data_IF_999423187370
#
_entry.id   IF_999423187370
#
_cell.length_a   1.000
_cell.length_b   1.000
_cell.length_c   1.000
_cell.angle_alpha   90.00
_cell.angle_beta   90.00
_cell.angle_gamma   90.00
#
_symmetry.space_group_name_H-M   'P 1'
#
loop_
_entity.id
_entity.type
_entity.pdbx_description
1 polymer ?
#
# COMPACT_ATOMS: atom_id res chain seq x y z
N UNK A 1 8.76 22.48 2.55
CA UNK A 1 8.61 21.06 1.54
C UNK A 1 7.79 21.38 0.39
N UNK A 2 6.28 22.30 0.81
CA UNK A 2 5.12 22.55 0.38
C UNK A 2 6.11 23.64 -1.07
N UNK A 3 6.42 25.10 0.01
CA UNK A 3 7.27 26.01 -0.80
C UNK A 3 8.10 25.73 -1.77
N UNK A 4 9.03 24.47 -1.66
CA UNK A 4 9.98 24.01 -1.97
C UNK A 4 9.54 23.16 -3.20
N UNK A 5 8.38 22.74 -3.17
CA UNK A 5 7.40 22.13 -4.34
C UNK A 5 6.96 23.46 -5.49
N UNK A 6 6.69 24.09 -5.01
CA UNK A 6 5.86 25.44 -5.68
C UNK A 6 7.01 26.28 -6.43
N UNK A 7 8.28 25.96 -5.78
CA UNK A 7 9.96 26.09 -6.49
C UNK A 7 10.45 25.38 -7.17
N UNK A 8 9.76 24.42 -7.91
CA UNK A 8 10.35 23.27 -9.00
C UNK A 8 10.49 24.14 -10.34
N UNK A 9 11.34 23.23 -10.82
CA UNK A 9 11.26 24.12 -12.24
C UNK A 9 10.40 23.61 -13.26
N UNK A 10 10.09 23.69 -14.43
CA UNK A 10 9.02 23.29 -15.44
C UNK A 10 9.38 22.01 -15.92
N UNK A 11 10.41 21.87 -16.08
CA UNK A 11 11.03 20.47 -16.49
C UNK A 11 10.50 19.16 -15.65
N UNK A 12 10.09 19.73 -14.41
CA UNK A 12 9.25 18.80 -13.54
C UNK A 12 7.99 18.69 -13.48
N UNK A 13 7.60 19.34 -14.19
CA UNK A 13 5.65 19.34 -14.31
C UNK A 13 5.79 18.19 -15.04
N UNK A 14 4.79 17.22 -14.26
CA UNK A 14 4.38 16.55 -15.06
C UNK A 14 4.15 16.78 -16.50
N UNK A 15 3.65 15.83 -17.63
CA UNK A 15 3.74 16.10 -19.17
C UNK A 15 3.68 14.29 -19.16
N UNK A 16 2.71 13.80 -20.15
CA UNK A 16 2.46 12.54 -21.33
C UNK A 16 4.16 11.94 -21.47
N UNK A 17 4.78 13.02 -21.80
CA UNK A 17 6.03 12.06 -22.63
C UNK A 17 7.47 12.27 -21.56
N UNK A 18 7.36 12.66 -20.22
CA UNK A 18 7.64 13.03 -19.10
C UNK A 18 8.35 11.71 -18.51
N UNK A 19 9.76 11.80 -18.19
CA UNK A 19 10.96 10.59 -18.12
C UNK A 19 10.02 9.88 -16.48
N UNK A 20 10.71 8.82 -16.55
CA UNK A 20 10.23 7.60 -15.03
C UNK A 20 10.42 8.30 -14.14
N UNK A 21 11.45 9.10 -13.73
CA UNK A 21 12.02 9.36 -12.67
C UNK A 21 11.02 10.53 -12.44
N UNK A 22 10.70 11.32 -12.89
CA UNK A 22 9.45 12.22 -12.65
C UNK A 22 8.18 11.50 -11.50
N UNK A 23 7.53 11.01 -12.44
CA UNK A 23 6.92 10.08 -11.94
C UNK A 23 7.32 9.59 -10.07
N UNK A 24 8.31 8.92 -9.89
CA UNK A 24 8.89 8.62 -9.30
C UNK A 24 9.25 9.80 -7.73
N UNK A 25 10.16 10.91 -8.27
CA UNK A 25 10.08 11.53 -7.59
C UNK A 25 8.78 12.45 -6.75
N UNK A 26 7.82 12.72 -7.87
CA UNK A 26 6.40 12.87 -7.40
C UNK A 26 5.28 12.20 -6.13
N UNK A 27 5.74 10.65 -6.76
CA UNK A 27 5.40 9.62 -5.87
C UNK A 27 5.93 9.85 -4.17
N UNK A 28 7.42 10.14 -4.12
CA UNK A 28 7.80 9.71 -3.11
C UNK A 28 7.91 11.15 -2.32
N UNK A 29 7.47 12.52 -3.14
CA UNK A 29 7.15 13.96 -2.39
C UNK A 29 6.11 13.20 -1.44
N UNK A 30 5.30 12.51 -2.17
CA UNK A 30 3.74 12.33 -1.19
C UNK A 30 3.90 11.44 -0.12
N UNK A 31 4.72 10.55 -0.19
CA UNK A 31 5.34 9.74 0.91
C UNK A 31 5.52 10.39 1.63
N UNK A 32 6.77 11.11 1.62
CA UNK A 32 6.74 12.07 2.74
C UNK A 32 5.83 13.25 3.36
N UNK A 33 4.78 13.65 2.36
CA UNK A 33 4.01 14.21 2.97
C UNK A 33 3.05 13.41 3.57
N UNK A 34 2.64 11.68 3.49
CA UNK A 34 1.88 11.03 4.17
C UNK A 34 2.91 11.25 5.85
N UNK A 35 3.76 10.79 5.60
CA UNK A 35 4.96 10.19 7.09
C UNK A 35 4.44 11.65 7.85
N UNK A 36 4.82 13.08 7.35
CA UNK A 36 4.68 13.98 8.22
C UNK A 36 3.41 14.13 8.85
N UNK A 37 2.54 14.44 7.87
CA UNK A 37 1.10 14.27 8.46
C UNK A 37 0.03 13.02 8.79
N UNK A 38 0.85 11.75 8.80
CA UNK A 38 -0.13 10.72 9.46
C UNK A 38 -0.33 10.84 11.06
N UNK A 39 0.36 11.23 11.72
CA UNK A 39 0.34 11.36 13.29
C UNK A 39 -0.91 12.37 13.54
N UNK A 40 -0.66 13.48 12.66
CA UNK A 40 -1.54 14.17 12.58
C UNK A 40 -2.95 14.44 12.57
N UNK A 41 -2.95 13.54 10.89
CA UNK A 41 -4.28 12.92 10.54
C UNK A 41 -5.49 12.09 11.81
N UNK A 42 -4.33 11.25 12.14
CA UNK A 42 -5.50 10.35 13.29
C UNK A 42 -6.03 10.93 14.46
N UNK A 43 -5.65 12.64 15.16
CA UNK A 43 -5.74 12.70 16.43
C UNK A 43 -7.32 13.06 16.03
N UNK A 44 -8.36 13.41 16.54
CA UNK A 44 -9.73 13.89 16.19
C UNK A 44 -9.43 15.60 16.58
N UNK A 45 -8.71 16.17 16.85
CA UNK A 45 -8.56 17.59 17.28
C UNK A 45 -8.12 17.77 15.77
N UNK A 46 -9.12 19.17 15.26
CA UNK A 46 -9.24 19.70 14.18
C UNK A 46 -8.01 20.96 14.17
N UNK A 47 -6.56 20.49 14.22
CA UNK A 47 -5.73 21.36 13.74
C UNK A 47 -5.93 22.24 12.66
N UNK A 48 -5.91 23.57 12.49
CA UNK A 48 -6.15 24.50 11.60
C UNK A 48 -4.57 25.41 10.95
N UNK A 49 -3.81 24.77 9.72
CA UNK A 49 -2.55 24.81 9.67
C UNK A 49 -2.48 26.45 9.33
N UNK A 50 -2.22 27.19 10.17
CA UNK A 50 -1.58 28.97 10.14
C UNK A 50 -0.86 29.04 8.65
N UNK A 51 -0.05 28.31 8.19
CA UNK A 51 0.63 28.71 6.76
C UNK A 51 -0.19 28.25 5.30
N UNK A 52 -1.24 27.97 5.40
CA UNK A 52 -2.36 27.72 4.44
C UNK A 52 -3.95 28.61 4.05
N UNK A 53 -3.27 29.25 3.45
CA UNK A 53 -4.44 30.42 3.11
C UNK A 53 -6.21 29.65 3.15
N UNK A 54 -5.99 28.35 2.86
CA UNK A 54 -7.59 27.42 2.40
C UNK A 54 -8.38 27.45 3.67
N UNK A 55 -9.78 27.52 3.74
CA UNK A 55 -10.43 27.26 5.44
C UNK A 55 -10.06 25.99 5.51
N UNK A 56 -9.94 24.70 4.30
CA UNK A 56 -10.31 23.36 4.93
C UNK A 56 -8.58 22.89 5.21
N UNK A 57 -7.59 23.96 5.52
CA UNK A 57 -6.10 23.18 5.81
C UNK A 57 -5.82 23.03 7.10
N UNK A 58 -6.58 21.78 6.90
CA UNK A 58 -6.10 20.58 8.37
C UNK A 58 -5.33 19.22 7.61
N UNK A 59 -4.22 19.27 8.82
CA UNK A 59 -3.68 17.97 8.70
C UNK A 59 -4.47 16.43 7.72
N UNK A 60 -5.67 16.05 8.06
CA UNK A 60 -6.18 14.96 7.24
C UNK A 60 -6.67 15.64 6.27
N UNK A 61 -6.97 16.62 5.77
CA UNK A 61 -7.19 17.26 4.34
C UNK A 61 -6.17 17.25 3.33
N UNK A 62 -5.03 17.43 3.76
CA UNK A 62 -3.57 17.27 3.50
C UNK A 62 -3.10 15.69 3.25
N UNK A 63 -3.39 15.00 4.32
CA UNK A 63 -3.10 13.72 3.52
C UNK A 63 -3.77 13.03 3.19
N UNK A 64 -5.74 13.35 2.83
CA UNK A 64 -6.74 12.59 1.79
C UNK A 64 -6.19 13.04 0.27
N UNK A 65 -5.41 14.30 0.49
CA UNK A 65 -5.20 14.97 -0.98
C UNK A 65 -4.01 14.46 -1.51
N UNK A 66 -3.14 14.21 -0.71
CA UNK A 66 -1.68 13.88 -1.36
C UNK A 66 -2.21 12.07 -1.50
N UNK A 67 -2.68 11.34 -0.31
CA UNK A 67 -3.36 9.92 -0.96
C UNK A 67 -4.00 9.76 -2.40
N UNK A 68 -4.64 10.98 -2.77
CA UNK A 68 -5.42 10.63 -3.75
C UNK A 68 -4.49 10.97 -5.11
N UNK A 69 -3.63 11.98 -5.03
CA UNK A 69 -2.73 12.41 -5.88
C UNK A 69 -1.77 10.98 -5.82
N UNK A 70 -1.52 10.59 -5.30
CA UNK A 70 -0.15 9.02 -5.20
C UNK A 70 -1.05 7.54 -5.69
N UNK A 71 -2.13 7.79 -5.67
CA UNK A 71 -3.57 6.68 -6.21
C UNK A 71 -3.37 7.25 -7.86
N UNK A 72 -3.52 8.70 -8.04
CA UNK A 72 -3.87 9.06 -9.54
C UNK A 72 -2.34 8.38 -9.98
N UNK A 73 -1.26 8.96 -9.46
CA UNK A 73 0.41 8.87 -10.08
C UNK A 73 0.24 7.04 -10.22
N UNK A 74 -0.23 6.60 -9.15
CA UNK A 74 0.56 4.86 -9.74
C UNK A 74 -0.57 4.24 -10.60
N UNK A 75 -1.53 5.11 -10.94
CA UNK A 75 -2.43 4.46 -12.54
C UNK A 75 -2.24 5.35 -13.74
N UNK A 76 -1.67 6.10 -13.38
CA UNK A 76 -1.17 6.72 -14.19
C UNK A 76 0.59 6.17 -14.76
N UNK A 77 1.12 5.97 -14.08
CA UNK A 77 2.61 5.21 -14.52
C UNK A 77 2.31 3.82 -14.58
N UNK A 78 1.21 3.05 -14.64
CA UNK A 78 0.76 2.11 -14.80
C UNK A 78 0.32 2.13 -16.01
N UNK A 79 -0.64 2.81 -16.50
CA UNK A 79 -1.51 3.05 -18.01
C UNK A 79 -0.31 3.33 -19.20
N UNK A 80 0.86 4.34 -18.53
CA UNK A 80 1.68 5.24 -19.67
C UNK A 80 2.85 4.83 -19.78
N UNK A 81 3.40 3.59 -19.09
CA UNK A 81 5.01 3.51 -18.48
C UNK A 81 5.31 2.02 -18.70
N UNK A 82 4.39 1.15 -18.21
CA UNK A 82 4.59 -0.25 -18.06
C UNK A 82 4.73 -1.29 -18.86
N UNK A 83 4.25 -1.28 -19.91
CA UNK A 83 4.78 -2.39 -20.89
C UNK A 83 6.14 -2.79 -21.27
N UNK A 84 7.21 -1.64 -21.20
CA UNK A 84 8.54 -1.46 -21.10
C UNK A 84 9.30 -2.31 -19.82
N UNK A 85 8.94 -2.08 -18.43
CA UNK A 85 10.12 -2.18 -17.31
C UNK A 85 9.27 -2.01 -15.71
N UNK A 86 8.83 -2.97 -15.17
CA UNK A 86 8.61 -2.83 -13.79
C UNK A 86 9.89 -2.99 -13.21
N UNK A 87 10.03 -1.79 -12.14
CA UNK A 87 10.75 -1.36 -11.34
C UNK A 87 10.31 -1.23 -9.81
N UNK A 88 11.19 -1.82 -8.91
CA UNK A 88 10.81 -1.81 -7.70
C UNK A 88 10.69 -0.54 -6.81
N UNK A 89 11.11 0.58 -7.78
CA UNK A 89 11.75 1.89 -6.60
C UNK A 89 10.39 2.41 -6.73
N UNK A 90 8.67 2.05 -7.17
CA UNK A 90 7.63 2.72 -6.81
C UNK A 90 7.19 1.67 -5.29
N UNK A 91 7.45 0.70 -5.05
CA UNK A 91 6.98 -0.22 -3.79
C UNK A 91 6.59 0.43 -2.79
N UNK A 92 7.54 1.36 -2.44
CA UNK A 92 6.94 2.57 -1.08
C UNK A 92 5.48 3.01 -1.40
N UNK A 93 5.89 3.70 -2.46
CA UNK A 93 4.14 4.37 -2.63
C UNK A 93 3.12 3.86 -2.67
N UNK A 94 3.30 1.97 -3.08
CA UNK A 94 2.29 1.24 -3.56
C UNK A 94 2.06 0.99 -1.59
N UNK A 95 3.39 0.66 -0.76
CA UNK A 95 2.88 0.34 0.48
C UNK A 95 2.11 1.18 1.26
N UNK A 96 2.33 2.61 0.94
CA UNK A 96 1.50 3.97 1.71
C UNK A 96 -0.09 3.72 1.10
N UNK A 97 -0.25 3.36 0.01
CA UNK A 97 -2.09 3.28 -0.90
C UNK A 97 -2.26 2.00 0.30
N UNK A 98 -1.59 1.05 -0.03
CA UNK A 98 -2.08 -0.63 0.19
C UNK A 98 -2.79 -0.53 2.31
N UNK A 99 -1.37 0.29 2.87
CA UNK A 99 -1.03 0.31 4.50
C UNK A 99 -2.65 1.50 4.23
N UNK A 100 -3.01 2.37 3.96
CA UNK A 100 -4.01 3.54 4.25
C UNK A 100 -5.17 2.67 3.74
N UNK A 101 -5.46 1.84 2.70
CA UNK A 101 -6.48 1.47 2.21
C UNK A 101 -7.03 0.71 3.37
N UNK A 102 -6.61 -0.19 3.67
CA UNK A 102 -6.66 -1.40 4.48
C UNK A 102 -7.12 -1.26 5.75
N UNK A 103 -6.85 0.37 6.37
CA UNK A 103 -7.31 1.01 7.56
C UNK A 103 -8.38 1.83 7.15
N UNK A 104 -8.91 2.44 6.35
CA UNK A 104 -9.54 3.28 6.34
C UNK A 104 -10.91 3.39 5.64
N UNK A 105 -12.38 2.80 5.98
CA UNK A 105 -13.27 2.86 5.83
C UNK A 105 -13.91 4.24 5.44
N UNK A 106 -14.92 3.54 4.20
CA UNK A 106 -15.49 2.67 4.03
C UNK A 106 -14.85 2.15 2.55
N UNK A 107 -15.41 0.58 3.23
CA UNK A 107 -14.52 -0.63 1.92
C UNK A 107 -15.33 -0.85 1.21
N UNK A 108 -15.18 0.48 -0.09
CA UNK A 108 -16.15 0.65 -0.98
C UNK A 108 -15.53 -0.36 -2.45
N UNK A 109 -16.09 -0.49 -3.52
CA UNK A 109 -15.22 -0.66 -4.62
C UNK A 109 -14.09 -0.16 -5.32
N UNK A 110 -13.77 1.29 -4.95
CA UNK A 110 -12.50 2.55 -5.11
C UNK A 110 -11.40 1.67 -4.32
N UNK A 111 -11.81 1.41 -3.08
CA UNK A 111 -10.69 1.39 -2.27
C UNK A 111 -10.45 -0.31 -2.50
N UNK A 112 -11.08 -1.10 -2.69
CA UNK A 112 -10.70 -2.61 -3.44
C UNK A 112 -10.41 -2.64 -5.00
N UNK A 113 -10.51 -1.47 -6.10
CA UNK A 113 -9.96 -1.54 -6.57
C UNK A 113 -8.33 -0.92 -6.59
N UNK A 114 -8.06 0.18 -5.83
CA UNK A 114 -6.66 0.76 -5.42
C UNK A 114 -5.92 -0.19 -4.41
N UNK A 115 -6.08 -1.23 -4.05
CA UNK A 115 -5.60 -2.68 -3.08
C UNK A 115 -5.19 -3.31 -4.34
N UNK A 116 -6.47 -3.87 -5.04
CA UNK A 116 -5.95 -4.73 -5.85
C UNK A 116 -4.94 -4.23 -6.86
N UNK A 117 -5.05 -3.02 -7.22
CA UNK A 117 -4.11 -2.28 -8.03
C UNK A 117 -2.57 -2.63 -7.61
N UNK A 118 -2.18 -2.70 -6.30
CA UNK A 118 -0.79 -2.79 -5.72
C UNK A 118 -0.60 -4.19 -5.71
N UNK A 119 -1.83 -5.21 -5.15
CA UNK A 119 -1.30 -6.15 -5.26
C UNK A 119 -1.16 -7.39 -6.55
N UNK A 120 -1.41 -6.57 -7.93
CA UNK A 120 -1.38 -7.09 -9.25
C UNK A 120 -0.10 -6.31 -9.38
N UNK A 121 0.66 -5.12 -9.11
CA UNK A 121 1.89 -4.42 -9.44
C UNK A 121 2.64 -5.43 -8.73
N UNK A 122 2.91 -5.82 -7.29
CA UNK A 122 3.57 -6.61 -6.60
C UNK A 122 3.67 -8.46 -7.03
N UNK A 123 2.55 -8.87 -7.61
CA UNK A 123 2.35 -9.86 -8.66
C UNK A 123 3.20 -10.22 -9.86
N UNK A 124 3.22 -9.14 -10.60
CA UNK A 124 4.36 -8.38 -11.47
C UNK A 124 5.82 -8.62 -11.17
N UNK A 125 6.17 -7.99 -9.87
CA UNK A 125 7.35 -7.76 -9.41
C UNK A 125 8.17 -9.33 -8.67
N UNK A 126 6.87 -9.86 -8.31
CA UNK A 126 7.18 -11.41 -8.03
C UNK A 126 7.98 -12.15 -8.44
N UNK A 127 7.64 -12.19 -10.02
CA UNK A 127 8.06 -13.07 -10.99
C UNK A 127 9.84 -12.71 -11.27
N UNK A 128 10.07 -11.35 -10.77
CA UNK A 128 11.43 -11.50 -11.38
C UNK A 128 11.72 -11.12 -9.40
N UNK A 129 11.59 -11.39 -8.21
CA UNK A 129 11.89 -10.50 -7.26
C UNK A 129 11.34 -11.58 -5.77
N UNK A 130 11.56 -12.68 -5.38
CA UNK A 130 10.94 -13.68 -4.60
C UNK A 130 10.34 -12.96 -3.34
N UNK A 131 10.82 -11.30 -3.15
CA UNK A 131 10.94 -10.84 -1.55
C UNK A 131 9.17 -10.07 -1.59
N UNK A 132 8.56 -10.14 -3.27
CA UNK A 132 6.95 -9.80 -2.85
C UNK A 132 6.62 -10.42 -2.72
N UNK A 133 6.20 -11.95 -2.59
CA UNK A 133 5.31 -12.74 -2.15
C UNK A 133 4.59 -12.34 -0.43
N UNK A 134 6.00 -12.21 -0.12
CA UNK A 134 5.70 -12.17 1.62
C UNK A 134 4.94 -10.36 1.98
N UNK A 135 5.38 -9.41 0.90
CA UNK A 135 4.54 -8.41 0.82
C UNK A 135 3.08 -8.39 0.85
N UNK A 136 2.87 -9.08 -0.45
CA UNK A 136 1.49 -9.24 -0.65
C UNK A 136 0.88 -10.07 0.46
N UNK A 137 1.37 -10.97 0.76
CA UNK A 137 0.70 -11.90 2.02
C UNK A 137 0.67 -11.17 2.95
N UNK A 138 1.45 -10.31 3.32
CA UNK A 138 1.32 -9.03 4.51
C UNK A 138 0.33 -7.86 4.28
N UNK A 139 -0.13 -7.79 3.02
CA UNK A 139 -1.22 -6.67 2.58
C UNK A 139 -2.43 -7.25 2.54
N UNK A 140 -2.43 -9.12 2.55
CA UNK A 140 -3.64 -9.81 2.20
C UNK A 140 -4.37 -10.10 3.63
N UNK A 141 -3.37 -10.13 4.65
CA UNK A 141 -3.79 -10.29 5.82
C UNK A 141 -3.95 -9.40 6.66
N UNK A 142 -3.77 -8.08 6.32
CA UNK A 142 -4.24 -7.14 6.66
C UNK A 142 -6.01 -6.42 5.96
N UNK A 143 -6.34 -6.61 4.93
CA UNK A 143 -7.23 -6.59 4.07
C UNK A 143 -8.06 -7.55 4.67
N UNK A 144 -7.58 -9.05 5.25
CA UNK A 144 -8.66 -9.72 6.22
C UNK A 144 -9.11 -8.77 7.15
N UNK A 145 -8.41 -8.95 7.89
CA UNK A 145 -8.14 -8.30 9.53
C UNK A 145 -9.15 -7.16 10.00
N UNK A 146 -9.30 -6.10 9.02
CA UNK A 146 -9.76 -4.89 8.69
C UNK A 146 -11.14 -5.16 7.82
N UNK A 147 -11.21 -6.10 7.23
CA UNK A 147 -12.65 -6.75 6.70
C UNK A 147 -12.59 -5.79 4.94
N UNK A 148 -12.03 -5.69 4.86
CA UNK A 148 -11.79 -5.28 3.00
C UNK A 148 -11.78 -6.34 2.17
N UNK A 149 -11.26 -7.38 2.39
CA UNK A 149 -11.66 -8.81 2.00
C UNK A 149 -11.73 -10.17 2.69
N UNK A 150 -12.84 -11.11 1.86
CA UNK A 150 -12.85 -12.50 2.76
C UNK A 150 -11.44 -13.07 2.64
N UNK A 151 -11.42 -13.86 3.51
CA UNK A 151 -10.66 -15.19 3.54
C UNK A 151 -9.70 -16.17 2.45
N UNK A 152 -11.38 -16.20 1.87
CA UNK A 152 -11.59 -17.16 0.63
C UNK A 152 -11.01 -16.52 -0.47
N UNK A 153 -11.35 -15.12 -0.66
CA UNK A 153 -10.48 -14.03 -1.83
C UNK A 153 -9.15 -13.88 -1.19
N UNK A 154 -9.15 -13.80 -0.39
CA UNK A 154 -7.48 -13.74 -0.47
C UNK A 154 -6.44 -14.68 -0.31
N UNK A 155 -6.93 -16.00 0.04
CA UNK A 155 -6.53 -17.26 -0.45
C UNK A 155 -6.09 -17.35 -1.97
N UNK A 156 -7.20 -17.34 -2.56
CA UNK A 156 -7.21 -16.88 -3.84
C UNK A 156 -6.23 -16.43 -4.83
N UNK A 157 -6.43 -15.47 -4.37
CA UNK A 157 -5.15 -14.20 -4.71
C UNK A 157 -4.03 -15.30 -5.01
N UNK A 158 -3.48 -15.60 -3.42
CA UNK A 158 -2.23 -15.60 -2.98
C UNK A 158 -1.73 -16.56 -3.81
N UNK A 159 -2.45 -18.12 -3.52
CA UNK A 159 -2.65 -18.94 -5.11
C UNK A 159 -1.82 -18.40 -6.02
N UNK A 160 -2.57 -17.68 -6.63
CA UNK A 160 -2.69 -17.00 -8.11
C UNK A 160 -1.07 -16.40 -8.13
N UNK A 161 -1.35 -15.93 -6.97
CA UNK A 161 0.32 -15.20 -7.04
C UNK A 161 1.54 -16.38 -7.08
N UNK A 162 1.80 -17.48 -6.50
CA UNK A 162 2.54 -18.35 -6.37
C UNK A 162 2.72 -19.31 -7.36
N UNK A 163 1.53 -19.20 -8.16
CA UNK A 163 1.73 -20.12 -9.42
C UNK A 163 2.59 -19.33 -10.57
N UNK A 164 2.53 -17.98 -10.79
CA UNK A 164 3.59 -16.95 -11.32
C UNK A 164 4.55 -17.01 -11.12
N UNK A 165 5.16 -18.04 -9.95
CA UNK A 165 6.40 -17.76 -9.68
C UNK A 165 6.94 -18.62 -8.97
N UNK A 166 6.55 -20.27 -9.70
CA UNK A 166 6.83 -21.46 -9.44
C UNK A 166 8.22 -21.52 -8.99
N UNK A 167 9.50 -20.89 -9.80
CA UNK A 167 11.11 -21.33 -9.87
C UNK A 167 11.12 -20.56 -8.64
N UNK A 168 10.95 -19.58 -8.12
CA UNK A 168 11.22 -19.45 -6.66
C UNK A 168 11.44 -20.33 -5.57
N UNK A 169 10.20 -21.48 -5.46
CA UNK A 169 10.32 -22.42 -4.36
C UNK A 169 11.26 -22.60 -3.57
N UNK A 170 12.60 -22.73 -4.36
CA UNK A 170 14.28 -23.05 -4.13
C UNK A 170 14.93 -21.76 -3.82
N UNK A 171 14.28 -20.62 -3.46
CA UNK A 171 14.84 -19.36 -3.22
C UNK A 171 14.30 -18.82 -1.71
N UNK A 172 12.89 -19.32 -1.61
CA UNK A 172 12.45 -19.00 0.13
C UNK A 172 12.93 -19.09 1.23
N UNK A 173 13.44 -20.21 1.23
CA UNK A 173 14.34 -20.57 2.37
C UNK A 173 15.32 -19.57 2.89
N UNK A 174 16.05 -18.91 2.23
CA UNK A 174 16.95 -17.53 2.84
C UNK A 174 16.67 -15.88 2.34
N UNK A 175 15.40 -15.90 1.72
CA UNK A 175 14.91 -14.19 1.61
C UNK A 175 14.61 -13.78 2.87
N UNK A 176 15.17 -13.34 3.78
CA UNK A 176 14.69 -12.24 4.69
C UNK A 176 14.58 -10.64 3.87
N UNK A 177 12.95 -10.73 4.77
CA UNK A 177 12.38 -9.22 4.15
C UNK A 177 12.59 -8.31 5.32
N UNK A 178 13.16 -7.20 5.61
CA UNK A 178 12.50 -6.43 6.84
C UNK A 178 12.65 -5.00 6.42
N UNK A 179 11.34 -4.67 6.69
CA UNK A 179 10.69 -3.34 6.60
C UNK A 179 9.41 -3.29 7.02
N UNK A 180 8.93 -2.38 7.46
CA UNK A 180 7.50 -1.79 7.81
C UNK A 180 6.53 -1.64 6.88
N UNK A 181 5.40 -2.19 6.93
CA UNK A 181 4.08 -2.41 6.07
C UNK A 181 3.14 -1.93 6.73
N UNK A 182 3.11 -2.25 8.11
CA UNK A 182 2.24 -1.29 9.14
C UNK A 182 2.47 0.21 9.79
N UNK A 183 1.94 1.27 9.24
CA UNK A 183 2.85 2.57 9.21
C UNK A 183 2.19 2.90 10.67
N UNK A 184 0.62 2.50 11.13
CA UNK A 184 0.11 3.00 12.19
C UNK A 184 0.48 2.00 13.47
N UNK A 185 0.58 0.56 13.51
CA UNK A 185 1.25 -0.41 14.36
C UNK A 185 2.34 0.29 14.38
N UNK A 186 3.51 0.32 13.68
CA UNK A 186 4.71 1.05 13.98
C UNK A 186 5.33 2.13 15.04
N UNK A 187 3.84 2.80 14.82
CA UNK A 187 4.00 3.84 15.81
C UNK A 187 3.78 3.33 17.78
N UNK A 188 3.61 2.08 18.12
CA UNK A 188 3.03 1.78 19.38
C UNK A 188 4.21 0.22 19.39
N UNK A 189 4.10 -0.59 18.22
CA UNK A 189 5.17 -1.66 18.58
C UNK A 189 5.24 -2.10 17.56
N UNK A 190 6.63 -1.64 16.70
CA UNK A 190 7.84 -1.65 15.58
C UNK A 190 7.81 -3.24 15.23
N UNK A 191 8.06 -4.03 16.26
CA UNK A 191 8.68 -5.72 15.90
C UNK A 191 7.06 -6.35 15.61
N UNK A 192 6.04 -5.98 15.66
CA UNK A 192 4.64 -6.65 15.04
C UNK A 192 4.43 -6.02 13.75
N UNK A 193 4.72 -4.47 13.54
CA UNK A 193 4.36 -3.85 12.25
C UNK A 193 5.06 -4.11 10.98
N UNK A 194 6.48 -5.41 11.03
CA UNK A 194 7.36 -5.86 9.84
C UNK A 194 6.27 -6.33 9.03
N UNK A 195 6.70 -6.97 7.87
CA UNK A 195 6.20 -7.40 6.58
C UNK A 195 6.17 -8.81 7.32
N UNK A 196 7.42 -9.24 7.55
CA UNK A 196 7.39 -10.98 8.22
C UNK A 196 6.67 -10.89 9.64
N UNK A 197 6.55 -10.64 9.85
CA UNK A 197 5.70 -10.41 11.48
C UNK A 197 3.78 -10.75 10.73
N UNK A 198 3.72 -9.71 9.98
CA UNK A 198 2.61 -9.52 9.78
C UNK A 198 2.27 -10.49 8.71
N UNK A 199 2.94 -11.15 7.54
CA UNK A 199 2.40 -12.33 6.77
C UNK A 199 2.57 -13.33 7.36
N UNK A 200 3.15 -13.45 8.41
CA UNK A 200 3.36 -15.05 9.06
C UNK A 200 1.83 -15.03 9.55
N UNK A 201 1.16 -14.41 10.18
CA UNK A 201 -0.74 -13.80 10.69
C UNK A 201 -1.54 -14.77 9.52
N UNK A 202 -0.82 -14.61 8.23
CA UNK A 202 -1.64 -15.02 6.82
C UNK A 202 -2.43 -16.57 7.33
N UNK A 203 -1.94 -17.19 7.70
CA UNK A 203 -2.35 -18.52 7.55
C UNK A 203 -3.73 -18.54 9.19
N UNK A 204 -3.48 -18.11 10.21
CA UNK A 204 -3.81 -18.30 11.15
C UNK A 204 -5.49 -17.13 10.76
N UNK A 205 -5.40 -16.23 10.57
CA UNK A 205 -6.14 -15.43 9.77
C UNK A 205 -7.58 -15.87 8.79
N UNK A 206 -6.41 -16.86 7.90
CA UNK A 206 -7.14 -17.27 6.83
C UNK A 206 -8.20 -18.22 6.93
N UNK A 207 -7.53 -19.08 8.35
CA UNK A 207 -8.14 -20.30 9.11
C UNK A 207 -9.83 -19.79 9.82
N UNK A 208 -9.73 -18.54 10.24
CA UNK A 208 -10.38 -18.56 11.05
C UNK A 208 -12.20 -18.67 11.08
N UNK A 209 -12.53 -18.13 9.36
CA UNK A 209 -13.77 -18.54 8.54
C UNK A 209 -14.25 -19.57 9.10
N UNK A 210 -13.10 -20.44 8.35
CA UNK A 210 -13.56 -21.89 8.32
C UNK A 210 -14.26 -22.61 9.74
N UNK A 211 -13.39 -22.43 10.73
CA UNK A 211 -14.29 -22.46 11.97
C UNK A 211 -14.98 -21.60 12.54
N UNK A 212 -15.66 -20.87 12.00
CA UNK A 212 -16.67 -19.84 12.11
C UNK A 212 -18.14 -20.51 11.43
N UNK A 213 -17.70 -20.90 10.27
CA UNK A 213 -19.11 -21.60 9.69
C UNK A 213 -19.54 -22.89 10.16
N UNK A 214 -18.17 -23.75 11.00
CA UNK A 214 -18.46 -25.25 11.98
C UNK A 214 -19.71 -24.53 12.89
N UNK A 215 -19.19 -23.45 13.58
CA UNK A 215 -20.63 -23.18 14.59
C UNK A 215 -21.63 -22.86 14.61
N UNK A 216 -21.97 -22.56 13.20
CA UNK A 216 -23.54 -22.06 12.72
C UNK A 216 -24.06 -23.11 12.09
N UNK A 217 -23.69 -24.43 11.92
CA UNK A 217 -24.26 -25.66 11.60
C UNK A 217 -24.43 -26.59 12.66
N UNK A 218 -24.06 -26.34 13.88
CA UNK A 218 -24.13 -27.05 14.97
C UNK A 218 -24.91 -26.39 15.74
N UNK A 219 -25.82 -25.57 15.28
CA UNK A 219 -27.03 -24.85 16.51
C UNK A 219 -28.21 -25.13 16.02
#
# INVERSE_FOLDING_TARGET
>A
MLHWADSLSKDMAWNKDSHEHIFLFHMWFHCAVLDIFRPFAQTQQDYKLRSFNSQDSTPKTIFSASLNQMKRLVLLYRTQKMPNSYMPYINISLIHIANTICKEPPFDLTSKFYFLLCIRYWQHLYVGYPIFSHVIQAFLTMAINNGLMSNREAKTLMAEVLAGGKHHELAHEGIQTNFIVDFDLAMTNPDEAGVQAVAQKFEEVALFDEFAVYKKEGD
#
